data_IF_569313291355
#
_entry.id   IF_569313291355
#
_cell.length_a   1.000
_cell.length_b   1.000
_cell.length_c   1.000
_cell.angle_alpha   90.00
_cell.angle_beta   90.00
_cell.angle_gamma   90.00
#
_symmetry.space_group_name_H-M   'P 1'
#
loop_
_entity.id
_entity.type
_entity.pdbx_description
1 polymer ?
#
# COMPACT_ATOMS: atom_id res chain seq x y z
N UNK A 1 -24.09 9.94 -15.61
CA UNK A 1 -23.18 8.32 -15.91
C UNK A 1 -23.32 7.31 -15.95
N UNK A 2 -23.80 6.49 -16.66
CA UNK A 2 -24.15 5.13 -16.81
C UNK A 2 -23.69 4.03 -15.36
N UNK A 3 -24.68 3.83 -14.35
CA UNK A 3 -24.59 2.66 -13.13
C UNK A 3 -23.01 1.48 -13.94
N UNK A 4 -23.34 0.84 -15.14
CA UNK A 4 -22.16 0.51 -15.23
C UNK A 4 -20.85 1.01 -15.58
N UNK A 5 -20.58 2.22 -15.52
CA UNK A 5 -19.33 3.01 -15.81
C UNK A 5 -18.18 3.22 -14.05
N UNK A 6 -19.42 3.21 -13.50
CA UNK A 6 -18.87 3.34 -11.65
C UNK A 6 -18.88 2.16 -11.22
N UNK A 7 -19.24 0.66 -11.56
CA UNK A 7 -19.08 -0.60 -11.19
C UNK A 7 -17.20 -0.90 -11.64
N UNK A 8 -17.32 -0.16 -12.99
CA UNK A 8 -15.40 -0.36 -13.71
C UNK A 8 -14.68 0.74 -12.62
N UNK A 9 -15.09 1.82 -12.46
CA UNK A 9 -14.44 2.28 -11.72
C UNK A 9 -14.11 1.87 -10.19
N UNK A 10 -14.85 1.72 -9.98
CA UNK A 10 -15.04 0.39 -8.26
C UNK A 10 -13.94 -0.70 -7.98
N UNK A 11 -14.26 -1.23 -9.27
CA UNK A 11 -13.03 -2.23 -9.45
C UNK A 11 -12.29 -2.08 -9.70
N UNK A 12 -11.53 -1.02 -10.82
CA UNK A 12 -10.12 -0.44 -10.67
C UNK A 12 -9.89 0.44 -9.81
N UNK A 13 -10.46 0.79 -8.60
CA UNK A 13 -9.90 1.21 -7.35
C UNK A 13 -9.96 0.10 -6.47
N UNK A 14 -10.59 -1.25 -7.15
CA UNK A 14 -10.00 -2.27 -5.79
C UNK A 14 -8.64 -2.88 -6.08
N UNK A 15 -8.53 -3.04 -7.34
CA UNK A 15 -7.55 -3.89 -8.05
C UNK A 15 -6.08 -2.78 -7.89
N UNK A 16 -6.59 -1.46 -7.92
CA UNK A 16 -4.80 -0.73 -7.34
C UNK A 16 -4.73 -1.00 -5.74
N UNK A 17 -5.70 -1.50 -4.81
CA UNK A 17 -5.14 -1.71 -3.78
C UNK A 17 -5.09 -3.18 -3.41
N UNK A 18 -4.87 -4.47 -4.15
CA UNK A 18 -4.59 -5.69 -4.32
C UNK A 18 -2.53 -5.19 -4.43
N UNK A 19 -2.29 -4.36 -5.05
CA UNK A 19 -0.43 -3.55 -4.54
C UNK A 19 -0.25 -4.05 -3.21
N UNK A 20 -1.33 -3.64 -1.96
CA UNK A 20 -0.66 -4.27 -0.64
C UNK A 20 -0.77 -4.87 -0.17
N UNK A 21 -0.52 -6.40 -0.54
CA UNK A 21 -0.12 -7.96 -0.32
C UNK A 21 0.63 -7.97 -0.62
N UNK A 22 1.33 -7.33 -1.60
CA UNK A 22 3.14 -7.76 -1.99
C UNK A 22 3.74 -7.17 -1.06
N UNK A 23 3.30 -5.77 -0.47
CA UNK A 23 4.22 -4.79 0.70
C UNK A 23 3.42 -5.79 2.24
N UNK A 24 2.65 -6.34 2.79
CA UNK A 24 2.27 -6.85 3.60
C UNK A 24 2.89 -8.33 3.76
N UNK A 25 3.60 -9.13 2.55
CA UNK A 25 4.59 -10.23 2.55
C UNK A 25 5.89 -10.17 2.78
N UNK A 26 6.21 -8.56 2.08
CA UNK A 26 7.47 -7.89 1.99
C UNK A 26 7.25 -7.99 3.32
N UNK A 27 7.27 -6.70 4.16
CA UNK A 27 7.36 -6.52 5.57
C UNK A 27 7.19 -7.80 6.64
N UNK A 28 6.78 -8.64 6.60
CA UNK A 28 6.25 -9.56 7.38
C UNK A 28 7.92 -10.52 7.18
N UNK A 29 8.06 -10.92 5.66
CA UNK A 29 9.36 -12.07 5.56
C UNK A 29 10.47 -11.02 6.35
N UNK A 30 10.86 -9.66 6.15
CA UNK A 30 12.10 -9.33 6.57
C UNK A 30 11.89 -9.15 8.26
N UNK A 31 10.65 -8.72 8.31
CA UNK A 31 10.82 -8.82 9.40
C UNK A 31 10.54 -9.93 10.72
N UNK A 32 10.47 -11.06 10.18
CA UNK A 32 10.94 -12.68 10.65
C UNK A 32 12.71 -12.73 10.44
N UNK A 33 12.89 -12.41 9.53
CA UNK A 33 14.34 -12.76 9.27
C UNK A 33 15.13 -11.55 10.15
N UNK A 34 15.05 -10.34 10.67
CA UNK A 34 15.11 -9.70 11.72
C UNK A 34 15.20 -9.89 13.28
N UNK A 35 14.05 -10.93 13.67
CA UNK A 35 14.14 -11.11 14.77
C UNK A 35 14.65 -12.35 15.45
N UNK A 36 15.33 -13.31 13.55
CA UNK A 36 16.32 -14.07 14.08
C UNK A 36 17.39 -13.92 14.08
N UNK A 37 17.88 -12.53 13.27
CA UNK A 37 19.17 -11.98 13.30
C UNK A 37 19.55 -11.31 14.51
N UNK A 38 18.25 -10.99 15.20
CA UNK A 38 18.90 -10.34 16.56
C UNK A 38 18.39 -11.08 17.60
N UNK A 39 17.89 -12.40 17.61
CA UNK A 39 18.19 -13.79 18.45
C UNK A 39 19.29 -14.57 18.52
N UNK A 40 20.13 -14.11 17.43
CA UNK A 40 21.97 -14.79 16.91
C UNK A 40 22.35 -13.91 17.41
N UNK A 41 22.18 -12.42 17.37
CA UNK A 41 23.01 -11.28 17.59
C UNK A 41 22.17 -9.94 18.59
N UNK A 42 22.30 -10.63 19.51
CA UNK A 42 21.40 -9.31 20.64
C UNK A 42 22.07 -8.14 20.49
N UNK A 43 23.40 -7.84 20.82
CA UNK A 43 24.06 -6.79 20.75
C UNK A 43 23.88 -5.97 19.26
N UNK A 44 23.75 -6.48 18.22
CA UNK A 44 23.43 -5.94 16.84
C UNK A 44 21.87 -5.47 17.17
N UNK A 45 21.02 -5.50 17.85
CA UNK A 45 19.57 -5.51 17.82
C UNK A 45 19.30 -4.19 17.04
N UNK A 46 19.78 -3.14 17.59
CA UNK A 46 19.36 -2.11 17.50
C UNK A 46 19.49 -1.37 15.63
N UNK A 47 21.03 -1.66 15.41
CA UNK A 47 21.49 -1.77 14.20
C UNK A 47 20.35 -2.46 13.06
N UNK A 48 19.97 -3.40 13.49
CA UNK A 48 19.31 -4.78 12.89
C UNK A 48 17.74 -3.95 12.36
N UNK A 49 17.38 -2.97 13.50
CA UNK A 49 15.99 -2.71 13.63
C UNK A 49 15.88 -1.28 12.95
N UNK A 50 17.12 -0.50 12.97
CA UNK A 50 17.14 0.43 12.34
C UNK A 50 17.40 0.56 11.02
N UNK A 51 18.28 -0.62 10.26
CA UNK A 51 18.48 -1.10 9.00
C UNK A 51 16.71 -1.84 8.74
N UNK A 52 16.11 -2.28 9.24
CA UNK A 52 14.69 -2.99 8.44
C UNK A 52 13.89 -1.77 8.78
N UNK A 53 14.33 -0.69 9.47
CA UNK A 53 12.82 0.26 9.49
C UNK A 53 13.04 1.53 7.67
N UNK A 54 14.70 1.76 8.08
CA UNK A 54 14.94 2.45 7.04
C UNK A 54 14.96 1.68 4.96
N UNK A 55 15.06 0.78 5.38
CA UNK A 55 15.60 -0.26 4.11
C UNK A 55 14.08 -0.57 3.79
N UNK A 56 13.67 -1.40 4.40
CA UNK A 56 12.32 -1.69 4.23
C UNK A 56 11.01 -1.24 4.95
N UNK A 57 10.83 -0.88 6.20
CA UNK A 57 9.04 -0.59 6.29
C UNK A 57 8.93 0.73 5.76
N UNK A 58 9.61 2.11 5.58
CA UNK A 58 10.30 3.42 5.02
C UNK A 58 9.72 3.11 3.53
N UNK A 59 10.03 2.66 2.70
CA UNK A 59 10.30 2.23 1.32
C UNK A 59 8.64 1.89 1.39
N UNK A 60 8.18 0.51 1.68
CA UNK A 60 7.42 -0.13 1.32
C UNK A 60 6.04 0.77 1.62
N UNK A 61 5.78 1.32 3.07
CA UNK A 61 5.03 2.31 3.67
C UNK A 61 4.69 3.79 2.84
N UNK A 62 6.26 4.21 1.65
CA UNK A 62 5.77 4.95 0.81
C UNK A 62 5.17 4.44 -0.39
N UNK A 63 5.21 3.11 -0.65
CA UNK A 63 4.95 2.49 -1.52
C UNK A 63 3.22 2.47 -1.74
N UNK A 64 2.52 1.92 -0.40
CA UNK A 64 1.56 1.97 -0.13
C UNK A 64 0.64 2.60 -0.08
N UNK A 65 1.24 4.14 0.68
CA UNK A 65 1.12 5.50 -0.02
C UNK A 65 0.20 5.91 -1.15
N UNK A 66 1.05 5.43 -2.44
CA UNK A 66 1.03 5.84 -3.52
C UNK A 66 0.05 5.02 -4.09
N UNK A 67 -0.14 3.80 -3.99
CA UNK A 67 -1.47 3.14 -4.54
C UNK A 67 -2.83 3.00 -3.77
N UNK A 68 -2.54 3.47 -2.65
CA UNK A 68 -4.26 4.67 -1.33
C UNK A 68 -4.29 5.72 -1.86
N UNK A 69 -3.26 6.30 -2.63
CA UNK A 69 -3.83 7.72 -3.27
C UNK A 69 -4.30 7.55 -5.18
N UNK A 70 -3.92 6.29 -5.24
CA UNK A 70 -4.01 6.80 -6.66
C UNK A 70 -5.81 5.70 -6.55
N UNK A 71 -5.79 5.09 -5.35
CA UNK A 71 -7.44 4.25 -5.29
C UNK A 71 -8.24 4.96 -4.95
N UNK A 72 -7.65 6.30 -3.98
CA UNK A 72 -8.88 7.13 -3.27
C UNK A 72 -8.81 8.29 -4.57
N UNK A 73 -8.29 8.71 -5.34
CA UNK A 73 -8.22 9.49 -7.06
C UNK A 73 -9.28 9.02 -7.81
N UNK A 74 -9.43 7.61 -8.18
CA UNK A 74 -10.10 6.94 -9.10
C UNK A 74 -11.62 6.75 -8.53
N UNK A 75 -11.88 6.90 -7.21
CA UNK A 75 -13.22 7.25 -6.61
C UNK A 75 -13.43 8.42 -6.54
N UNK A 76 -12.67 9.23 -6.31
CA UNK A 76 -13.09 10.73 -6.22
C UNK A 76 -13.70 11.11 -7.41
N UNK A 77 -12.45 11.09 -8.47
CA UNK A 77 -12.82 11.38 -10.19
C UNK A 77 -14.09 11.06 -10.39
N UNK A 78 -14.16 9.64 -10.12
CA UNK A 78 -15.49 9.06 -10.37
C UNK A 78 -17.04 9.70 -9.87
N UNK A 79 -16.51 10.07 -8.83
CA UNK A 79 -17.80 10.33 -7.85
C UNK A 79 -17.73 12.17 -8.34
N UNK A 80 -16.78 12.82 -8.93
CA UNK A 80 -16.86 14.41 -9.03
C UNK A 80 -17.67 14.17 -10.64
N UNK A 81 -17.60 13.18 -11.44
CA UNK A 81 -18.25 13.29 -12.54
C UNK A 81 -19.40 12.37 -12.27
N UNK A 82 -19.88 12.71 -11.44
CA UNK A 82 -21.11 12.03 -11.26
C UNK A 82 -22.27 13.29 -11.11
N UNK A 83 -21.63 14.73 -10.66
CA UNK A 83 -22.26 15.98 -10.50
C UNK A 83 -22.42 16.74 -11.60
N UNK A 84 -21.79 16.52 -12.31
CA UNK A 84 -21.78 17.02 -13.64
C UNK A 84 -22.97 16.70 -14.32
N UNK A 85 -24.23 17.12 -14.09
CA UNK A 85 -25.69 16.84 -14.97
C UNK A 85 -25.02 17.19 -16.16
N UNK A 86 -25.14 16.62 -17.23
CA UNK A 86 -25.16 16.97 -18.98
C UNK A 86 -26.84 17.52 -18.83
N UNK A 87 -26.50 19.35 -18.98
CA UNK A 87 -27.17 19.72 -19.64
C UNK A 87 -26.69 19.51 -21.37
#
# INVERSE_FOLDING_TARGET
MSLSKFCCCAIGAGIAMLALIGIGIGIGTAGGMAVEGIARQPEAADVIKETLIFCVILPELFLALLAFTVSILIIFLCAVKRKEPHC
#
